data_IF_336256318391
#
_entry.id   IF_336256318391
#
_cell.length_a   1.000
_cell.length_b   1.000
_cell.length_c   1.000
_cell.angle_alpha   90.00
_cell.angle_beta   90.00
_cell.angle_gamma   90.00
#
_symmetry.space_group_name_H-M   'P 1'
#
loop_
_entity.id
_entity.type
_entity.pdbx_description
1 polymer ?
#
# COMPACT_ATOMS: atom_id res chain seq x y z
N UNK A 1 8.45 -53.96 18.35
CA UNK A 1 8.63 -53.45 20.17
C UNK A 1 10.25 -53.35 20.06
N UNK A 2 10.52 -52.24 20.47
CA UNK A 2 11.66 -51.64 20.28
C UNK A 2 12.56 -52.37 21.63
N UNK A 3 13.04 -53.97 21.26
CA UNK A 3 14.07 -54.00 22.39
C UNK A 3 15.50 -53.89 22.55
N UNK A 4 15.99 -53.08 22.13
CA UNK A 4 17.25 -52.30 22.34
C UNK A 4 17.34 -51.12 23.58
N UNK A 5 18.12 -51.36 24.52
CA UNK A 5 18.04 -50.28 25.66
C UNK A 5 18.42 -48.74 24.53
N UNK A 6 19.27 -48.68 23.72
CA UNK A 6 19.81 -47.41 23.41
C UNK A 6 18.50 -46.88 22.39
N UNK A 7 17.59 -47.72 21.79
CA UNK A 7 16.64 -47.24 21.51
C UNK A 7 15.62 -46.60 21.66
N UNK A 8 15.43 -47.39 23.25
CA UNK A 8 14.35 -46.72 23.96
C UNK A 8 14.88 -45.38 24.59
N UNK A 9 16.15 -45.30 24.51
CA UNK A 9 16.76 -43.74 25.00
C UNK A 9 16.68 -42.94 24.08
N UNK A 10 17.19 -43.18 22.97
CA UNK A 10 16.63 -42.03 21.82
C UNK A 10 15.30 -41.89 20.83
N UNK A 11 14.01 -43.27 21.77
CA UNK A 11 13.24 -42.66 21.10
C UNK A 11 12.52 -41.55 22.42
N UNK A 12 12.91 -41.35 23.73
CA UNK A 12 12.48 -40.53 24.91
C UNK A 12 13.03 -39.26 24.85
N UNK A 13 14.39 -39.26 24.07
CA UNK A 13 14.87 -37.86 23.68
C UNK A 13 13.89 -36.80 22.54
N UNK A 14 13.87 -38.17 21.50
CA UNK A 14 12.80 -37.78 20.24
C UNK A 14 11.18 -36.83 21.43
N UNK A 15 10.53 -37.76 22.13
CA UNK A 15 9.67 -37.24 22.24
C UNK A 15 9.81 -36.03 23.53
N UNK A 16 10.96 -35.86 24.00
CA UNK A 16 11.45 -34.60 25.22
C UNK A 16 11.33 -33.50 24.17
N UNK A 17 12.22 -33.56 23.05
CA UNK A 17 12.04 -32.66 22.09
C UNK A 17 11.06 -32.00 21.71
N UNK A 18 10.18 -33.03 20.60
CA UNK A 18 8.96 -33.00 20.07
C UNK A 18 7.75 -32.35 21.60
N UNK A 19 8.06 -32.52 22.87
CA UNK A 19 6.94 -32.01 23.60
C UNK A 19 7.38 -30.57 23.80
N UNK A 20 9.21 -30.13 24.28
CA UNK A 20 9.85 -28.80 24.08
C UNK A 20 8.83 -27.96 23.03
N UNK A 21 9.05 -28.71 21.53
CA UNK A 21 8.22 -27.73 20.77
C UNK A 21 7.02 -27.62 20.57
N UNK A 22 6.14 -28.24 21.16
CA UNK A 22 4.56 -28.21 21.16
C UNK A 22 4.68 -27.27 22.78
N UNK A 23 5.10 -26.80 23.67
CA UNK A 23 5.48 -25.89 24.47
C UNK A 23 5.46 -24.69 24.43
N UNK A 24 6.81 -24.47 23.08
CA UNK A 24 6.64 -23.15 21.94
C UNK A 24 5.80 -22.50 21.51
N UNK A 25 5.40 -23.84 21.01
CA UNK A 25 4.39 -23.48 19.25
C UNK A 25 2.72 -22.83 20.48
N UNK A 26 2.77 -23.76 21.68
CA UNK A 26 1.71 -23.23 22.16
C UNK A 26 2.00 -22.00 22.96
N UNK A 27 3.12 -21.37 23.30
CA UNK A 27 3.05 -20.16 24.06
C UNK A 27 3.35 -18.65 22.96
N UNK A 28 3.53 -19.12 21.60
CA UNK A 28 3.62 -18.61 20.62
C UNK A 28 2.00 -18.17 20.16
N UNK A 29 0.88 -19.15 20.29
CA UNK A 29 -0.21 -19.13 19.83
C UNK A 29 -0.88 -17.91 20.74
N UNK A 30 -0.25 -18.32 22.30
CA UNK A 30 -0.84 -17.70 23.56
C UNK A 30 -0.55 -15.85 23.51
N UNK A 31 0.76 -15.97 22.71
CA UNK A 31 1.01 -14.43 22.28
C UNK A 31 -0.03 -13.60 21.04
N UNK A 32 -0.22 -14.75 20.12
CA UNK A 32 -0.58 -14.59 18.57
C UNK A 32 -2.00 -13.53 19.17
N UNK A 33 -2.79 -14.74 20.09
CA UNK A 33 -4.17 -14.82 20.44
C UNK A 33 -4.28 -13.70 21.44
N UNK A 34 -3.36 -13.00 21.97
CA UNK A 34 -3.56 -11.60 22.88
C UNK A 34 -3.00 -10.78 21.68
N UNK A 35 -2.28 -10.75 20.78
CA UNK A 35 -2.11 -9.40 19.78
C UNK A 35 -3.54 -8.78 19.33
N UNK A 36 -3.60 -7.75 20.54
CA UNK A 36 -4.76 -6.74 19.40
C UNK A 36 -3.80 -5.42 18.91
N UNK A 37 -4.65 -4.45 18.21
CA UNK A 37 -4.14 -3.65 17.36
C UNK A 37 -3.01 -2.97 18.60
N UNK A 38 -1.54 -2.87 18.10
CA UNK A 38 -0.93 -2.04 18.80
C UNK A 38 -1.26 -0.41 18.42
N UNK A 39 -1.29 -0.15 19.87
CA UNK A 39 -1.56 1.24 20.13
C UNK A 39 -0.75 2.36 18.89
N UNK A 40 -1.00 3.28 18.47
CA UNK A 40 -0.53 4.16 17.76
C UNK A 40 0.06 5.03 18.23
N UNK A 41 1.03 4.66 18.80
CA UNK A 41 2.38 5.38 19.37
C UNK A 41 2.99 6.53 18.70
N UNK A 42 2.73 8.01 18.36
CA UNK A 42 2.92 8.57 17.48
C UNK A 42 1.56 9.11 16.39
N UNK A 43 0.42 8.61 16.28
CA UNK A 43 -0.58 8.91 15.90
C UNK A 43 -1.22 9.99 16.76
N UNK A 44 -0.58 11.24 16.56
CA UNK A 44 -1.08 12.70 16.62
C UNK A 44 -2.08 12.22 15.57
N UNK A 45 -3.45 12.33 15.83
CA UNK A 45 -4.05 13.13 14.70
C UNK A 45 -3.96 14.39 15.16
N UNK A 46 -3.15 15.06 14.29
CA UNK A 46 -3.17 16.00 14.54
C UNK A 46 -3.60 17.00 13.88
N UNK A 47 -4.20 18.06 13.95
CA UNK A 47 -5.23 18.82 13.30
C UNK A 47 -3.99 19.70 12.56
N UNK A 48 -3.87 19.29 11.11
CA UNK A 48 -3.63 20.03 10.54
C UNK A 48 -4.18 21.38 10.49
N UNK A 49 -3.02 22.69 10.16
CA UNK A 49 -4.06 23.75 10.30
C UNK A 49 -4.57 23.97 9.04
N UNK A 50 -4.47 22.94 7.91
CA UNK A 50 -5.01 22.76 6.96
C UNK A 50 -6.71 22.94 7.68
N UNK A 51 -7.24 23.76 6.56
CA UNK A 51 -8.88 23.66 6.87
C UNK A 51 -9.65 22.92 5.69
N UNK A 52 -10.69 22.54 5.40
CA UNK A 52 -11.84 21.98 4.94
C UNK A 52 -11.89 23.14 3.51
N UNK A 53 -12.54 24.16 4.45
CA UNK A 53 -12.80 25.69 3.30
C UNK A 53 -11.19 25.75 2.69
N UNK A 54 -10.06 25.62 2.74
CA UNK A 54 -8.59 26.11 2.18
C UNK A 54 -8.76 24.48 1.16
N UNK A 55 -9.29 23.38 1.25
CA UNK A 55 -9.24 22.31 0.64
C UNK A 55 -10.53 22.81 -0.42
N UNK A 56 -11.53 23.09 -0.41
CA UNK A 56 -12.77 23.75 -1.05
C UNK A 56 -12.06 24.75 -1.73
N UNK A 57 -11.53 25.40 -1.62
CA UNK A 57 -10.46 27.21 -2.10
C UNK A 57 -9.72 26.07 -3.19
N UNK A 58 -8.80 25.68 -2.48
CA UNK A 58 -8.26 24.80 -3.69
C UNK A 58 -8.55 24.15 -4.66
N UNK A 59 -9.04 23.25 -4.46
CA UNK A 59 -9.97 22.79 -5.42
C UNK A 59 -11.05 23.11 -6.36
N UNK A 60 -11.78 24.27 -5.52
CA UNK A 60 -12.81 25.05 -6.87
C UNK A 60 -11.39 25.89 -8.11
N UNK A 61 -10.29 25.96 -7.65
CA UNK A 61 -9.04 26.68 -8.25
C UNK A 61 -8.24 25.45 -9.35
N UNK A 62 -8.20 24.13 -9.22
CA UNK A 62 -7.74 23.22 -9.70
C UNK A 62 -8.96 22.40 -10.96
N UNK A 63 -9.82 22.52 -10.26
CA UNK A 63 -11.17 21.63 -11.53
C UNK A 63 -11.79 23.01 -12.00
N UNK A 64 -11.46 23.68 -12.14
CA UNK A 64 -11.97 24.91 -12.25
C UNK A 64 -12.69 24.72 -13.79
N UNK A 65 -11.56 24.45 -14.85
CA UNK A 65 -11.88 23.93 -16.04
C UNK A 65 -12.49 22.27 -16.19
N UNK A 66 -12.18 21.22 -15.15
CA UNK A 66 -12.58 19.98 -15.68
C UNK A 66 -13.47 19.29 -16.29
N UNK A 67 -15.30 20.15 -15.66
CA UNK A 67 -16.13 20.20 -16.80
C UNK A 67 -16.30 20.11 -18.22
N UNK A 68 -15.68 21.93 -18.35
CA UNK A 68 -15.84 22.32 -19.77
C UNK A 68 -14.48 21.39 -20.73
N UNK A 69 -13.11 20.77 -20.19
CA UNK A 69 -12.47 19.80 -20.66
C UNK A 69 -13.27 18.44 -21.09
N UNK A 70 -13.63 18.03 -19.85
CA UNK A 70 -14.74 16.90 -20.12
C UNK A 70 -15.44 16.56 -21.21
N UNK A 71 -16.38 17.86 -21.41
CA UNK A 71 -17.35 17.83 -22.28
C UNK A 71 -16.71 17.87 -23.79
N UNK A 72 -15.48 18.50 -23.80
CA UNK A 72 -14.39 18.57 -25.46
C UNK A 72 -13.96 17.77 -25.39
N UNK A 73 -13.04 16.86 -24.68
CA UNK A 73 -12.82 15.42 -24.66
C UNK A 73 -14.12 14.30 -25.47
N UNK A 74 -15.06 14.49 -24.46
CA UNK A 74 -16.18 13.74 -25.05
C UNK A 74 -16.46 13.98 -26.61
N UNK A 75 -16.55 15.25 -27.27
CA UNK A 75 -16.52 15.57 -27.99
C UNK A 75 -15.95 14.93 -29.53
N UNK A 76 -14.60 15.18 -28.94
CA UNK A 76 -13.56 14.91 -29.86
C UNK A 76 -13.51 13.23 -29.79
N UNK A 77 -13.47 12.38 -28.95
CA UNK A 77 -14.00 11.31 -29.07
C UNK A 77 -15.31 10.56 -29.91
N UNK A 78 -16.48 11.20 -29.80
CA UNK A 78 -17.59 11.35 -30.62
C UNK A 78 -16.91 11.64 -32.34
N UNK A 79 -16.17 12.46 -32.33
CA UNK A 79 -15.69 12.46 -33.43
C UNK A 79 -14.05 12.28 -34.56
N UNK A 80 -13.63 10.89 -33.53
CA UNK A 80 -12.75 10.40 -33.59
C UNK A 80 -11.50 11.22 -34.01
N UNK A 81 -11.50 12.28 -33.48
CA UNK A 81 -10.29 12.75 -33.61
C UNK A 81 -8.74 12.12 -32.81
N UNK A 82 -7.81 12.16 -33.08
CA UNK A 82 -6.85 11.50 -32.02
C UNK A 82 -6.41 12.31 -30.91
N UNK A 83 -6.49 11.35 -29.48
CA UNK A 83 -5.87 12.02 -28.31
C UNK A 83 -4.83 12.95 -28.59
N UNK A 84 -5.44 14.08 -27.69
CA UNK A 84 -3.84 15.49 -27.58
C UNK A 84 -3.25 14.67 -26.88
N UNK A 85 -1.73 15.41 -26.81
CA UNK A 85 -0.96 15.22 -26.02
C UNK A 85 -0.90 15.17 -24.71
N UNK A 86 -0.87 14.72 -23.82
CA UNK A 86 -1.24 14.94 -22.16
C UNK A 86 -0.19 15.79 -21.38
N UNK A 87 -0.78 17.22 -21.40
CA UNK A 87 -0.06 18.24 -20.25
C UNK A 87 0.88 17.54 -19.22
N UNK A 88 0.12 16.66 -18.72
CA UNK A 88 0.79 15.57 -17.59
C UNK A 88 2.09 14.77 -17.74
N UNK A 89 2.44 14.19 -19.18
CA UNK A 89 3.81 13.84 -19.69
C UNK A 89 4.38 14.55 -20.25
N UNK A 90 3.85 15.97 -20.10
CA UNK A 90 5.11 17.20 -20.40
C UNK A 90 5.64 17.36 -19.24
N UNK A 91 4.89 17.69 -18.00
CA UNK A 91 5.06 18.08 -16.56
C UNK A 91 6.11 16.96 -15.77
N UNK A 92 5.76 15.71 -16.23
CA UNK A 92 6.35 14.66 -15.88
C UNK A 92 7.72 14.53 -16.36
N UNK A 93 8.12 14.90 -18.02
CA UNK A 93 8.94 14.49 -18.77
C UNK A 93 10.01 15.77 -18.09
N UNK A 94 9.24 16.94 -17.70
CA UNK A 94 10.08 18.11 -17.05
C UNK A 94 10.28 17.69 -15.41
N UNK A 95 10.32 16.95 -14.86
CA UNK A 95 10.63 16.50 -13.55
C UNK A 95 11.79 15.70 -13.85
N UNK A 96 11.57 14.83 -14.76
CA UNK A 96 12.59 13.94 -15.20
C UNK A 96 14.04 14.84 -16.15
N UNK A 97 14.08 16.00 -16.08
CA UNK A 97 14.80 16.53 -17.31
C UNK A 97 14.78 16.26 -18.30
N UNK A 98 13.69 15.65 -19.06
CA UNK A 98 13.41 15.39 -20.82
C UNK A 98 13.00 16.34 -21.50
N UNK A 99 13.13 16.17 -22.54
CA UNK A 99 12.21 17.50 -23.61
C UNK A 99 10.52 16.83 -23.43
N UNK A 100 10.02 17.45 -22.92
CA UNK A 100 8.52 17.43 -23.28
C UNK A 100 8.18 16.82 -24.74
N UNK A 101 6.99 15.93 -24.28
CA UNK A 101 6.74 14.95 -25.49
C UNK A 101 5.57 15.81 -26.74
N UNK A 102 4.90 17.23 -26.06
CA UNK A 102 4.76 17.83 -27.10
C UNK A 102 5.17 19.19 -27.95
N UNK A 103 6.98 18.24 -27.90
CA UNK A 103 7.66 19.12 -28.71
C UNK A 103 8.82 18.10 -29.78
N UNK A 104 7.97 16.82 -29.38
CA UNK A 104 8.89 15.52 -30.00
C UNK A 104 8.21 15.52 -31.75
N UNK A 105 8.88 15.97 -32.53
CA UNK A 105 8.08 15.39 -34.12
C UNK A 105 8.30 14.39 -34.14
#
# INVERSE_FOLDING_TARGET
MADNPVERQHQREREQERERLREQEQKDLEVEARRGPRPLEGYAGGHTTWTGSQDDEAAARVHARDADESWEASERQARLEPEPESREEDEEAARRGEEPVSLRE
#
